data_IF_369044862783
#
_entry.id   IF_369044862783
#
_cell.length_a   1.000
_cell.length_b   1.000
_cell.length_c   1.000
_cell.angle_alpha   90.00
_cell.angle_beta   90.00
_cell.angle_gamma   90.00
#
_symmetry.space_group_name_H-M   'P 1'
#
loop_
_entity.id
_entity.type
_entity.pdbx_description
1 polymer ?
#
# COMPACT_ATOMS: atom_id res chain seq x y z
N UNK A 1 -69.74 15.01 3.24
CA UNK A 1 -69.89 14.13 2.47
C UNK A 1 -68.75 14.18 1.56
N UNK A 2 -67.72 12.86 1.72
CA UNK A 2 -66.51 13.19 0.72
C UNK A 2 -66.77 12.19 -0.14
N UNK A 3 -66.23 12.44 -1.33
CA UNK A 3 -65.27 11.54 -2.35
C UNK A 3 -65.18 12.02 -3.42
N UNK A 4 -64.20 11.75 -3.99
CA UNK A 4 -64.18 12.20 -5.79
C UNK A 4 -62.80 12.64 -6.61
N UNK A 5 -61.81 11.95 -5.62
CA UNK A 5 -60.76 12.56 -6.94
C UNK A 5 -59.48 11.32 -6.15
N UNK A 6 -59.32 10.00 -6.53
CA UNK A 6 -58.35 9.10 -6.21
C UNK A 6 -58.38 8.26 -7.32
N UNK A 7 -58.34 8.36 -8.22
CA UNK A 7 -57.98 7.36 -9.58
C UNK A 7 -57.74 7.32 -10.96
N UNK A 8 -57.02 8.20 -10.71
CA UNK A 8 -55.83 8.32 -11.85
C UNK A 8 -54.24 8.20 -12.25
N UNK A 9 -53.80 7.68 -10.52
CA UNK A 9 -52.35 7.52 -10.63
C UNK A 9 -51.73 6.79 -10.02
N UNK A 10 -52.69 5.51 -10.09
CA UNK A 10 -51.72 4.01 -9.38
C UNK A 10 -52.01 3.19 -10.47
N UNK A 11 -52.26 3.43 -12.01
CA UNK A 11 -52.37 2.54 -13.00
C UNK A 11 -50.77 3.22 -13.83
N UNK A 12 -50.36 4.29 -13.86
CA UNK A 12 -48.77 4.37 -14.64
C UNK A 12 -47.81 3.83 -13.64
N UNK A 13 -47.63 3.49 -12.56
CA UNK A 13 -47.04 2.95 -11.81
C UNK A 13 -46.57 1.28 -11.59
N UNK A 14 -47.61 0.71 -12.06
CA UNK A 14 -47.61 -1.06 -12.35
C UNK A 14 -47.00 -1.33 -13.35
N UNK A 15 -47.12 -0.41 -14.32
CA UNK A 15 -46.20 -1.08 -16.01
C UNK A 15 -45.21 -0.50 -16.00
N UNK A 16 -44.09 0.26 -15.54
CA UNK A 16 -42.72 -0.20 -15.05
C UNK A 16 -42.32 -0.93 -14.21
N UNK A 17 -42.81 -1.52 -13.37
CA UNK A 17 -42.38 -2.69 -12.74
C UNK A 17 -42.20 -4.41 -13.05
N UNK A 18 -43.56 -4.47 -13.86
CA UNK A 18 -43.95 -6.10 -14.64
C UNK A 18 -42.76 -5.82 -15.74
N UNK A 19 -42.00 -4.50 -16.44
CA UNK A 19 -41.22 -4.88 -17.26
C UNK A 19 -39.48 -5.08 -16.82
N UNK A 20 -39.02 -5.17 -15.66
CA UNK A 20 -38.30 -5.28 -15.31
C UNK A 20 -37.75 -6.43 -14.64
N UNK A 21 -38.62 -7.03 -14.27
CA UNK A 21 -39.02 -8.46 -13.66
C UNK A 21 -38.71 -9.84 -14.67
N UNK A 22 -39.35 -9.39 -16.20
CA UNK A 22 -38.89 -10.14 -16.86
C UNK A 22 -37.82 -10.09 -17.68
N UNK A 23 -36.48 -9.15 -17.58
CA UNK A 23 -35.16 -9.13 -17.96
C UNK A 23 -34.63 -10.05 -17.18
N UNK A 24 -34.50 -10.15 -15.71
CA UNK A 24 -33.80 -10.50 -14.83
C UNK A 24 -34.06 -12.22 -14.95
N UNK A 25 -34.92 -12.97 -15.47
CA UNK A 25 -35.55 -14.50 -15.36
C UNK A 25 -35.56 -15.06 -17.20
N UNK A 26 -34.72 -14.50 -18.06
CA UNK A 26 -34.19 -14.96 -19.25
C UNK A 26 -32.41 -14.46 -19.32
N UNK A 27 -31.85 -14.53 -18.57
CA UNK A 27 -30.53 -14.45 -18.35
C UNK A 27 -29.80 -15.32 -17.55
N UNK A 28 -30.54 -16.54 -17.58
CA UNK A 28 -29.89 -17.63 -16.80
C UNK A 28 -29.80 -18.71 -17.24
N UNK A 29 -29.72 -18.66 -18.82
CA UNK A 29 -29.48 -20.24 -19.50
C UNK A 29 -28.58 -20.32 -20.97
N UNK A 30 -27.71 -19.04 -20.53
CA UNK A 30 -26.41 -18.68 -21.58
C UNK A 30 -25.14 -18.58 -20.50
N UNK A 31 -24.42 -19.69 -20.63
CA UNK A 31 -23.19 -19.63 -20.13
C UNK A 31 -22.20 -18.46 -20.81
N UNK A 32 -21.77 -17.79 -20.90
CA UNK A 32 -20.97 -16.46 -21.87
C UNK A 32 -20.80 -15.29 -20.26
N UNK A 33 -19.63 -15.59 -19.85
CA UNK A 33 -18.79 -14.74 -19.30
C UNK A 33 -19.19 -13.09 -20.21
N UNK A 34 -19.86 -12.31 -19.69
CA UNK A 34 -19.54 -10.56 -20.79
C UNK A 34 -18.95 -10.38 -19.90
N UNK A 35 -17.75 -10.09 -21.01
CA UNK A 35 -16.56 -9.28 -20.48
C UNK A 35 -17.03 -7.75 -20.42
N UNK A 36 -17.44 -6.90 -19.27
CA UNK A 36 -17.79 -5.65 -19.13
C UNK A 36 -16.54 -4.58 -19.75
N UNK A 37 -16.57 -3.42 -21.06
CA UNK A 37 -15.61 -2.90 -21.13
C UNK A 37 -14.67 -2.30 -19.86
N UNK A 38 -13.78 -1.56 -20.02
CA UNK A 38 -13.35 -1.25 -19.09
C UNK A 38 -13.05 0.32 -18.93
N UNK A 39 -13.86 0.82 -19.96
CA UNK A 39 -14.25 2.35 -20.18
C UNK A 39 -14.74 2.88 -19.49
N UNK A 40 -15.96 1.99 -18.22
CA UNK A 40 -16.94 3.04 -17.50
C UNK A 40 -16.04 3.48 -15.99
N UNK A 41 -14.48 3.38 -15.70
CA UNK A 41 -14.05 3.65 -14.44
C UNK A 41 -13.57 5.19 -15.09
N UNK A 42 -14.06 6.16 -14.86
CA UNK A 42 -13.66 7.34 -14.30
C UNK A 42 -13.49 7.30 -12.76
N UNK A 43 -12.51 6.88 -12.25
CA UNK A 43 -12.36 6.83 -10.90
C UNK A 43 -13.20 7.16 -9.84
N UNK A 44 -14.03 6.11 -9.83
CA UNK A 44 -15.46 6.22 -8.74
C UNK A 44 -14.85 4.90 -7.65
N UNK A 45 -14.68 5.52 -6.53
CA UNK A 45 -14.44 4.67 -5.13
C UNK A 45 -15.91 3.28 -5.05
N UNK A 46 -15.70 1.99 -5.35
CA UNK A 46 -16.81 1.37 -5.60
C UNK A 46 -17.02 1.00 -4.12
N UNK A 47 -16.41 0.86 -2.97
CA UNK A 47 -16.53 0.78 -1.35
C UNK A 47 -17.81 2.19 -1.35
N UNK A 48 -18.76 1.52 -0.23
CA UNK A 48 -19.16 2.15 0.50
C UNK A 48 -18.97 3.37 1.61
N UNK A 49 -18.64 4.51 1.18
CA UNK A 49 -17.47 5.41 2.28
C UNK A 49 -16.78 5.75 2.23
N UNK A 50 -15.74 6.59 2.43
CA UNK A 50 -14.43 7.03 2.53
C UNK A 50 -13.54 6.35 2.88
N UNK A 51 -12.33 5.60 2.31
CA UNK A 51 -11.37 4.97 2.67
C UNK A 51 -10.93 5.22 3.94
N UNK A 52 -10.62 3.64 4.41
CA UNK A 52 -9.93 3.72 5.93
C UNK A 52 -8.65 3.87 5.99
N UNK A 53 -7.83 4.46 6.55
CA UNK A 53 -6.48 4.94 6.86
C UNK A 53 -5.49 4.81 8.17
N UNK A 54 -4.87 3.99 7.92
CA UNK A 54 -3.56 3.51 8.96
C UNK A 54 -2.44 4.19 9.02
N UNK A 55 -1.93 4.89 10.14
CA UNK A 55 -0.78 5.09 10.16
C UNK A 55 0.36 4.15 10.99
N UNK A 56 1.03 3.73 10.55
CA UNK A 56 1.90 2.45 10.92
C UNK A 56 3.31 3.10 11.32
N UNK A 57 3.32 3.70 12.72
CA UNK A 57 5.03 3.59 13.34
C UNK A 57 5.85 2.89 13.86
N UNK A 58 7.15 2.87 13.21
CA UNK A 58 8.44 2.06 13.63
C UNK A 58 8.96 2.85 14.89
N UNK A 59 8.66 3.02 16.09
CA UNK A 59 9.47 3.19 17.14
C UNK A 59 10.54 2.49 18.18
N UNK A 60 11.43 3.77 18.34
CA UNK A 60 12.47 3.30 19.64
C UNK A 60 12.50 4.00 20.83
N UNK A 61 12.99 5.03 20.41
CA UNK A 61 13.17 5.60 21.98
C UNK A 61 12.92 7.44 21.61
N UNK A 62 12.23 7.71 20.21
CA UNK A 62 12.07 8.81 19.88
C UNK A 62 10.48 9.73 20.47
N UNK A 63 10.43 11.51 20.77
CA UNK A 63 9.46 12.17 21.30
C UNK A 63 8.06 11.95 19.96
N UNK A 64 7.27 11.55 19.92
CA UNK A 64 6.63 10.96 19.04
C UNK A 64 4.91 12.19 19.41
N UNK A 65 4.97 12.98 20.23
CA UNK A 65 3.94 14.40 20.09
C UNK A 65 3.88 15.18 18.73
N UNK A 66 4.58 14.83 17.90
CA UNK A 66 4.71 15.57 16.31
C UNK A 66 3.35 14.74 15.75
N UNK A 67 3.13 13.53 16.14
CA UNK A 67 1.86 12.76 15.21
C UNK A 67 0.76 13.16 15.46
N UNK A 68 0.70 14.04 16.54
CA UNK A 68 -1.04 14.52 17.53
C UNK A 68 -1.42 15.64 15.93
N UNK A 69 -0.75 16.73 15.29
CA UNK A 69 -1.04 17.37 14.45
C UNK A 69 -1.25 16.57 13.02
N UNK A 70 -0.54 15.55 13.05
CA UNK A 70 -0.32 14.53 11.86
C UNK A 70 -1.74 14.01 11.82
N UNK A 71 -2.00 13.21 12.92
CA UNK A 71 -2.93 12.54 13.00
C UNK A 71 -4.53 13.49 12.86
N UNK A 72 -4.27 14.16 13.17
CA UNK A 72 -5.53 15.68 13.37
C UNK A 72 -5.60 16.08 11.67
N UNK A 73 -4.80 15.95 10.83
CA UNK A 73 -5.03 16.42 9.21
C UNK A 73 -5.26 14.51 8.87
N UNK A 74 -4.75 13.36 9.24
CA UNK A 74 -5.33 12.65 8.54
C UNK A 74 -6.84 12.81 8.80
N UNK A 75 -7.45 12.43 9.46
CA UNK A 75 -9.06 13.31 10.08
C UNK A 75 -9.01 11.82 10.97
N UNK A 76 -10.54 12.31 12.06
CA UNK A 76 -10.79 11.48 13.30
C UNK A 76 -10.96 9.82 12.97
N UNK A 77 -10.61 9.60 11.42
CA UNK A 77 -11.29 7.80 11.37
C UNK A 77 -10.09 7.37 10.75
N UNK A 78 -8.61 7.82 10.98
CA UNK A 78 -7.44 7.76 11.03
C UNK A 78 -6.94 6.69 12.01
N UNK A 79 -6.31 5.34 12.05
CA UNK A 79 -5.69 4.75 13.32
C UNK A 79 -4.31 4.82 13.15
N UNK A 80 -3.97 4.79 14.20
CA UNK A 80 -2.66 5.00 14.60
C UNK A 80 -2.15 3.52 15.32
N UNK A 81 -1.34 2.92 14.71
CA UNK A 81 -0.62 1.79 15.73
C UNK A 81 1.35 1.71 15.36
N UNK A 82 1.35 2.02 16.87
CA UNK A 82 2.54 2.31 17.23
C UNK A 82 3.21 0.42 17.41
N UNK A 83 4.37 0.09 16.82
CA UNK A 83 5.07 -0.26 17.44
C UNK A 83 6.75 -0.15 17.83
N UNK A 84 6.86 -0.23 19.40
CA UNK A 84 8.07 0.00 19.63
C UNK A 84 8.60 -1.24 19.82
N UNK A 85 10.16 -0.26 19.65
CA UNK A 85 11.26 -1.65 19.76
C UNK A 85 12.31 -1.20 21.42
N UNK A 86 11.99 -0.11 21.73
CA UNK A 86 12.84 0.50 22.83
C UNK A 86 12.31 0.43 24.31
N UNK A 87 13.12 1.07 25.27
CA UNK A 87 12.84 0.89 26.47
C UNK A 87 11.70 1.54 27.08
N UNK A 88 11.35 2.37 26.34
CA UNK A 88 10.28 2.97 26.76
C UNK A 88 9.28 3.25 25.73
N UNK A 89 8.07 2.47 25.42
CA UNK A 89 6.91 2.20 24.72
C UNK A 89 6.45 3.74 24.75
N UNK A 90 5.68 4.21 24.19
CA UNK A 90 4.62 5.25 24.12
C UNK A 90 3.18 4.15 24.81
N UNK A 91 2.60 4.73 25.45
CA UNK A 91 0.87 3.94 25.82
C UNK A 91 0.33 3.92 24.48
N UNK A 92 -0.21 2.30 24.74
CA UNK A 92 -0.94 1.50 23.47
C UNK A 92 0.09 0.94 22.71
N UNK A 93 1.74 1.56 22.29
CA UNK A 93 2.51 0.66 21.14
C UNK A 93 2.39 -0.88 21.69
N UNK A 94 2.21 -1.45 20.51
CA UNK A 94 2.68 -2.94 20.83
C UNK A 94 4.59 -3.16 20.50
N UNK A 95 4.59 -3.96 21.63
CA UNK A 95 6.07 -4.67 22.08
C UNK A 95 6.40 -5.58 20.21
N UNK A 96 7.36 -5.08 20.04
CA UNK A 96 8.16 -6.02 19.22
C UNK A 96 9.86 -5.96 19.55
N UNK A 97 9.95 -7.18 19.41
CA UNK A 97 12.05 -7.31 19.29
C UNK A 97 12.60 -6.27 18.43
N UNK A 98 13.58 -5.77 19.04
CA UNK A 98 14.68 -4.60 18.25
C UNK A 98 15.30 -5.60 17.44
N UNK A 99 14.96 -5.94 16.31
CA UNK A 99 15.31 -6.74 15.07
C UNK A 99 15.22 -6.31 13.81
N UNK A 100 16.01 -6.25 13.13
CA UNK A 100 15.51 -5.72 11.69
C UNK A 100 15.23 -4.11 11.43
N UNK A 101 15.46 -3.33 12.05
CA UNK A 101 14.98 -1.84 11.82
C UNK A 101 13.58 -1.44 11.94
N UNK A 102 13.44 -0.80 11.31
CA UNK A 102 12.01 -0.38 10.65
C UNK A 102 11.06 -1.59 9.83
N UNK A 103 12.01 -1.92 9.10
CA UNK A 103 12.08 -2.95 7.82
C UNK A 103 10.99 -3.97 8.68
N UNK A 104 11.06 -4.76 9.79
CA UNK A 104 10.80 -5.79 10.36
C UNK A 104 9.44 -5.24 10.77
N UNK A 105 9.40 -4.16 11.45
CA UNK A 105 7.97 -3.14 11.71
C UNK A 105 7.03 -3.28 10.09
N UNK A 106 7.36 -3.12 9.65
CA UNK A 106 6.62 -2.83 8.53
C UNK A 106 6.01 -4.29 8.22
N UNK A 107 6.89 -4.99 7.55
CA UNK A 107 6.88 -6.57 7.37
C UNK A 107 5.83 -7.52 8.49
N UNK A 108 5.90 -7.16 10.03
CA UNK A 108 5.34 -7.18 10.72
C UNK A 108 4.01 -6.85 11.19
N UNK A 109 3.40 -5.75 10.40
CA UNK A 109 2.36 -5.21 9.92
C UNK A 109 1.66 -5.79 9.08
N UNK A 110 2.61 -6.19 7.82
CA UNK A 110 1.63 -6.44 6.51
C UNK A 110 1.63 -7.81 6.69
N UNK A 111 2.21 -8.57 7.60
CA UNK A 111 2.16 -10.19 7.62
C UNK A 111 0.49 -10.28 8.95
N UNK A 112 0.81 -9.63 9.94
CA UNK A 112 -0.37 -10.11 10.63
C UNK A 112 -1.47 -9.38 10.99
N UNK A 113 -1.46 -8.29 10.19
CA UNK A 113 -2.54 -7.69 9.66
C UNK A 113 -3.35 -8.11 8.19
N UNK A 114 -3.02 -8.49 7.54
CA UNK A 114 -3.06 -9.15 6.52
C UNK A 114 -4.29 -8.98 5.80
N UNK A 115 -5.31 -9.40 6.65
CA UNK A 115 -6.63 -9.35 6.10
C UNK A 115 -7.38 -8.95 6.98
N UNK A 116 -6.87 -7.48 7.63
CA UNK A 116 -7.61 -6.57 8.21
C UNK A 116 -7.11 -5.19 7.60
N UNK A 117 -6.04 -5.32 6.83
CA UNK A 117 -4.90 -3.72 5.88
C UNK A 117 -6.33 -2.83 5.86
N UNK A 118 -6.09 -1.60 6.77
CA UNK A 118 -6.64 -0.95 6.39
C UNK A 118 -6.91 0.04 4.04
N UNK A 119 -7.36 0.57 3.90
CA UNK A 119 -7.88 0.43 2.49
C UNK A 119 -6.41 1.16 2.51
N UNK A 120 -5.48 2.79 2.96
CA UNK A 120 -4.19 2.75 2.87
C UNK A 120 -3.30 2.84 4.01
N UNK A 121 -2.35 2.09 4.02
CA UNK A 121 -1.74 2.25 5.92
C UNK A 121 -0.29 2.70 5.33
N UNK A 122 0.11 4.01 5.79
CA UNK A 122 1.39 5.21 5.87
C UNK A 122 2.04 4.16 6.59
N UNK A 123 3.09 4.33 6.20
CA UNK A 123 4.41 3.55 6.90
C UNK A 123 5.57 4.67 7.37
N UNK A 124 5.97 4.77 8.26
CA UNK A 124 6.98 5.77 9.35
C UNK A 124 7.75 5.59 10.37
N UNK A 125 8.81 6.13 10.33
CA UNK A 125 9.67 5.66 11.60
C UNK A 125 9.48 6.93 11.96
N UNK A 126 9.63 6.81 13.88
CA UNK A 126 9.58 7.81 14.76
C UNK A 126 10.55 8.83 14.74
N UNK A 127 11.50 8.08 13.77
CA UNK A 127 12.63 9.78 13.20
C UNK A 127 12.39 10.58 12.49
N UNK A 128 10.96 10.09 11.86
CA UNK A 128 10.75 11.25 10.92
C UNK A 128 10.51 12.86 11.17
N UNK A 129 10.65 13.47 11.97
CA UNK A 129 10.28 14.36 12.78
C UNK A 129 12.28 15.19 13.25
N UNK A 130 13.42 14.26 12.66
CA UNK A 130 14.37 14.48 13.38
C UNK A 130 15.07 15.54 13.06
N UNK A 131 15.33 15.52 11.53
CA UNK A 131 16.32 16.42 11.01
C UNK A 131 15.37 16.93 9.39
N UNK A 132 15.91 18.25 8.98
CA UNK A 132 14.88 19.09 8.29
C UNK A 132 14.94 18.18 7.10
N UNK A 133 15.51 17.19 6.51
CA UNK A 133 15.28 16.56 5.21
C UNK A 133 13.97 15.19 5.35
N UNK A 134 14.13 14.82 6.48
CA UNK A 134 13.47 14.06 7.23
C UNK A 134 11.66 14.47 7.38
N UNK A 135 11.55 15.50 7.94
CA UNK A 135 10.48 16.87 8.28
C UNK A 135 10.14 17.19 6.88
N UNK A 136 11.26 17.52 5.46
CA UNK A 136 10.49 17.50 4.59
C UNK A 136 9.59 16.40 4.21
N UNK A 137 10.05 15.69 4.35
CA UNK A 137 9.34 14.03 3.67
C UNK A 137 7.95 14.03 4.67
N UNK A 138 7.47 13.98 6.15
CA UNK A 138 6.91 13.91 6.69
C UNK A 138 5.57 14.97 6.31
N UNK A 139 6.10 16.43 5.95
CA UNK A 139 5.54 17.21 5.03
C UNK A 139 5.02 16.56 3.62
N UNK A 140 5.76 15.62 2.85
CA UNK A 140 5.11 15.16 1.12
C UNK A 140 4.28 14.37 1.65
N UNK A 141 4.56 13.42 2.84
CA UNK A 141 3.65 12.12 3.18
C UNK A 141 2.64 12.52 3.36
N UNK A 142 2.04 13.86 4.35
CA UNK A 142 0.76 14.07 5.19
C UNK A 142 0.12 14.70 3.81
N UNK A 143 0.59 15.18 2.64
CA UNK A 143 0.15 15.99 1.82
C UNK A 143 -0.17 15.34 0.65
N UNK A 144 0.53 14.01 0.60
CA UNK A 144 0.29 13.27 -0.77
C UNK A 144 0.00 11.91 -0.55
N UNK A 145 -0.12 11.56 0.72
CA UNK A 145 -0.77 10.02 0.84
C UNK A 145 -1.84 9.29 0.05
N UNK A 146 -2.43 10.33 -0.40
CA UNK A 146 -3.62 9.87 -1.07
C UNK A 146 -4.01 9.38 -2.82
N UNK A 147 -2.67 9.23 -3.30
CA UNK A 147 -1.49 8.88 -4.29
C UNK A 147 -1.76 7.69 -4.24
N UNK A 148 -1.74 7.19 -3.13
CA UNK A 148 -1.75 5.23 -2.84
C UNK A 148 -3.12 5.29 -3.49
N UNK A 149 -4.41 5.59 -3.28
CA UNK A 149 -5.40 5.52 -3.48
C UNK A 149 -5.41 5.35 -5.34
N UNK A 150 -5.00 6.07 -5.93
CA UNK A 150 -4.90 5.58 -7.22
C UNK A 150 -4.11 5.00 -7.63
N UNK A 151 -2.67 5.20 -7.55
CA UNK A 151 -1.70 4.59 -7.98
C UNK A 151 -1.18 2.77 -7.63
N UNK A 152 -2.06 3.34 -5.83
CA UNK A 152 -1.44 1.39 -5.28
C UNK A 152 -0.21 2.03 -4.03
N UNK A 153 0.23 3.26 -4.49
CA UNK A 153 1.60 3.46 -3.55
C UNK A 153 2.15 4.97 -3.97
N UNK A 154 2.67 5.21 -3.05
CA UNK A 154 3.44 6.75 -3.00
C UNK A 154 4.34 6.60 -1.68
N UNK A 155 5.54 7.13 -2.43
CA UNK A 155 6.72 7.81 -1.22
C UNK A 155 7.08 8.67 -1.51
N UNK A 156 7.45 9.18 -0.30
CA UNK A 156 7.34 10.66 -0.19
C UNK A 156 9.31 10.55 -0.53
N UNK A 157 9.88 11.55 -0.97
CA UNK A 157 11.37 12.02 -1.50
C UNK A 157 12.12 10.72 -2.20
N UNK A 158 10.82 10.08 -3.31
CA UNK A 158 11.47 9.23 -4.16
C UNK A 158 12.56 8.98 -4.72
N UNK A 159 13.41 8.29 -4.80
CA UNK A 159 14.90 8.47 -5.47
C UNK A 159 14.85 7.91 -6.53
N UNK A 160 14.95 7.94 -8.01
CA UNK A 160 14.72 8.03 -9.48
C UNK A 160 15.90 7.16 -10.05
N UNK A 161 17.05 7.51 -9.03
CA UNK A 161 17.83 6.21 -9.29
C UNK A 161 18.03 5.01 -9.12
N UNK A 162 18.07 4.20 -9.70
CA UNK A 162 17.50 2.49 -9.89
C UNK A 162 18.42 2.02 -9.06
N UNK A 163 18.24 1.43 -7.62
CA UNK A 163 19.27 0.86 -7.19
C UNK A 163 20.55 -0.22 -8.01
N UNK A 164 21.82 -0.22 -7.58
CA UNK A 164 22.94 -1.43 -8.58
C UNK A 164 22.38 -2.28 -7.99
N UNK A 165 22.52 -3.36 -8.92
CA UNK A 165 22.42 -4.89 -8.97
C UNK A 165 23.45 -5.23 -7.67
N UNK A 166 24.68 -4.74 -8.11
CA UNK A 166 26.00 -5.07 -7.19
C UNK A 166 26.12 -4.42 -5.78
N UNK A 167 24.75 -3.67 -5.71
CA UNK A 167 24.95 -2.83 -4.23
C UNK A 167 25.28 -3.80 -3.26
N UNK A 168 26.25 -3.06 -2.53
CA UNK A 168 26.57 -3.49 -0.85
C UNK A 168 26.32 -2.44 0.18
N UNK A 169 26.59 -3.11 1.53
CA UNK A 169 26.33 -1.93 2.12
C UNK A 169 27.57 -2.08 3.15
N UNK A 170 28.94 -2.66 2.58
CA UNK A 170 29.84 -2.59 3.33
C UNK A 170 30.66 -1.25 3.81
N UNK A 171 30.92 -0.06 2.83
CA UNK A 171 31.11 0.94 3.20
C UNK A 171 30.19 2.15 3.94
N UNK A 172 28.83 1.31 4.17
CA UNK A 172 28.00 2.62 4.80
C UNK A 172 27.38 1.89 6.31
N UNK A 173 28.15 2.25 7.19
CA UNK A 173 27.92 1.71 8.69
C UNK A 173 26.47 2.10 8.54
N UNK A 174 25.61 1.10 9.38
CA UNK A 174 24.18 1.64 9.44
C UNK A 174 23.84 3.05 10.83
N UNK A 175 23.10 3.99 10.22
CA UNK A 175 23.09 4.78 11.23
C UNK A 175 22.61 4.86 12.23
N UNK A 176 23.08 5.33 13.73
CA UNK A 176 22.09 5.04 14.91
C UNK A 176 22.29 6.30 15.73
N UNK A 177 21.48 6.45 16.88
CA UNK A 177 21.44 7.79 17.16
C UNK A 177 22.70 8.05 17.63
N UNK A 178 23.97 6.89 17.78
CA UNK A 178 25.13 7.62 18.56
C UNK A 178 26.19 7.22 17.73
N UNK A 179 25.47 7.50 16.79
CA UNK A 179 27.05 7.11 15.56
C UNK A 179 26.39 6.04 14.33
N UNK A 180 27.51 5.30 14.08
CA UNK A 180 27.73 4.46 12.52
C UNK A 180 27.87 3.12 13.36
N UNK A 181 27.28 2.12 12.77
CA UNK A 181 27.32 0.62 13.25
C UNK A 181 27.64 -0.15 11.86
N UNK A 182 28.45 -1.40 12.07
CA UNK A 182 28.85 -2.11 11.16
C UNK A 182 27.36 -3.27 11.55
N UNK A 183 26.99 -3.33 9.67
CA UNK A 183 26.10 -4.15 9.31
C UNK A 183 26.38 -5.34 9.24
N UNK A 184 25.53 -6.17 9.90
CA UNK A 184 25.77 -8.18 9.58
C UNK A 184 25.01 -8.16 7.70
N UNK A 185 26.41 -8.81 7.17
CA UNK A 185 25.76 -8.70 5.94
C UNK A 185 24.45 -10.11 5.32
N UNK A 186 23.75 -9.44 4.36
CA UNK A 186 22.97 -10.12 4.14
C UNK A 186 23.25 -11.73 3.52
N UNK A 187 22.13 -12.34 3.46
CA UNK A 187 22.65 -13.76 2.45
C UNK A 187 21.46 -14.39 1.94
N UNK A 188 21.28 -14.13 0.22
CA UNK A 188 22.33 -13.91 -0.45
C UNK A 188 22.87 -12.58 -0.59
N UNK A 189 24.30 -12.27 -1.43
CA UNK A 189 24.14 -11.34 -1.30
C UNK A 189 25.31 -10.93 -3.17
N UNK A 190 24.93 -10.26 -3.97
CA UNK A 190 24.77 -8.61 -3.68
C UNK A 190 23.02 -8.37 -3.36
N UNK A 191 22.72 -7.34 -3.70
CA UNK A 191 21.20 -7.00 -3.76
C UNK A 191 20.31 -7.18 -4.87
N UNK A 192 21.04 -7.42 -5.86
CA UNK A 192 20.03 -8.14 -6.72
C UNK A 192 19.73 -9.88 -6.57
N UNK A 193 21.03 -10.91 -6.29
CA UNK A 193 20.77 -11.82 -5.49
C UNK A 193 19.77 -12.26 -4.78
N UNK A 194 19.52 -11.09 -3.51
CA UNK A 194 18.77 -11.13 -2.69
C UNK A 194 17.52 -10.93 -2.80
N UNK A 195 17.59 -9.93 -3.92
CA UNK A 195 16.08 -9.29 -4.56
C UNK A 195 15.74 -10.79 -5.45
N UNK A 196 16.13 -10.93 -6.04
CA UNK A 196 15.64 -12.10 -6.94
C UNK A 196 15.06 -13.06 -6.13
N UNK A 197 16.23 -13.58 -4.70
CA UNK A 197 15.51 -15.05 -4.23
C UNK A 197 14.61 -14.40 -3.27
N UNK A 198 14.54 -13.50 -2.92
CA UNK A 198 13.42 -13.17 -1.74
C UNK A 198 11.93 -11.66 -1.92
N UNK A 199 12.34 -10.72 -3.10
CA UNK A 199 11.49 -10.25 -3.59
C UNK A 199 10.57 -10.41 -4.72
N UNK A 200 11.40 -10.87 -5.60
CA UNK A 200 11.42 -11.29 -7.01
C UNK A 200 10.78 -10.37 -8.30
N UNK A 201 10.94 -10.33 -9.09
CA UNK A 201 10.25 -9.45 -10.14
C UNK A 201 11.56 -8.63 -10.84
N UNK A 202 10.97 -7.99 -11.42
CA UNK A 202 11.82 -6.91 -12.23
C UNK A 202 12.88 -6.10 -11.47
N UNK A 203 13.87 -5.72 -11.24
CA UNK A 203 14.49 -4.37 -10.35
C UNK A 203 13.81 -3.25 -10.39
N UNK A 204 14.20 -2.52 -9.10
CA UNK A 204 13.29 -1.54 -8.94
C UNK A 204 13.91 -0.29 -10.06
N UNK A 205 13.62 0.32 -10.66
CA UNK A 205 14.05 1.38 -11.69
C UNK A 205 13.82 2.93 -10.41
N UNK A 206 13.49 2.81 -9.26
CA UNK A 206 13.38 3.94 -8.16
C UNK A 206 13.05 2.88 -7.24
N UNK A 207 13.78 3.93 -5.99
CA UNK A 207 13.46 3.68 -4.77
C UNK A 207 13.44 3.98 -3.59
N UNK A 208 12.48 4.05 -1.95
CA UNK A 208 12.15 4.95 -1.17
C UNK A 208 13.13 5.11 -0.18
N UNK A 209 13.96 6.08 0.07
CA UNK A 209 14.79 6.57 1.03
C UNK A 209 13.78 6.69 2.08
N UNK A 210 13.89 6.17 3.69
CA UNK A 210 14.45 6.71 4.82
C UNK A 210 12.65 5.75 4.56
N UNK A 211 12.38 4.74 3.42
CA UNK A 211 10.90 4.04 3.90
C UNK A 211 9.65 4.81 4.06
N UNK A 212 9.27 6.08 3.80
CA UNK A 212 8.57 7.05 4.51
C UNK A 212 7.26 6.70 3.21
N UNK A 213 6.27 6.27 3.11
CA UNK A 213 5.71 5.15 2.43
C UNK A 213 4.41 5.35 2.51
N UNK A 214 3.59 4.96 1.59
CA UNK A 214 2.02 4.88 1.62
C UNK A 214 1.72 4.01 0.75
N UNK A 215 0.87 2.74 1.08
CA UNK A 215 0.60 1.41 0.30
C UNK A 215 -0.82 1.04 0.46
N UNK A 216 -1.54 1.19 -0.35
CA UNK A 216 -2.87 0.76 -0.52
C UNK A 216 -3.21 -1.07 -0.74
N UNK A 217 -4.01 -1.44 0.32
CA UNK A 217 -3.85 -2.88 0.65
C UNK A 217 -4.42 -3.45 -0.93
N UNK A 218 -4.67 -3.40 -1.45
CA UNK A 218 -4.91 -4.18 -3.00
C UNK A 218 -3.24 -4.17 -3.66
N UNK A 219 -2.53 -3.08 -3.55
CA UNK A 219 -1.19 -3.61 -3.99
C UNK A 219 -0.43 -4.58 -2.92
N UNK A 220 -0.32 -4.85 -1.39
CA UNK A 220 -0.43 -5.50 -0.89
C UNK A 220 -0.93 -7.07 -1.04
N UNK A 221 -1.80 -6.72 -1.32
CA UNK A 221 -2.37 -8.19 -1.70
C UNK A 221 -2.21 -9.17 -2.88
N UNK A 222 -1.32 -8.15 -3.99
CA UNK A 222 -0.45 -8.90 -5.03
C UNK A 222 0.30 -9.96 -4.67
N UNK A 223 0.85 -9.94 -3.66
CA UNK A 223 2.11 -10.93 -2.85
C UNK A 223 0.92 -11.78 -1.81
N UNK A 224 1.12 -13.17 -1.38
CA UNK A 224 0.74 -13.65 -0.51
C UNK A 224 0.97 -13.21 1.11
N UNK A 225 0.26 -13.58 1.91
CA UNK A 225 0.91 -13.32 3.56
C UNK A 225 2.20 -14.03 3.88
N UNK A 226 2.74 -15.17 2.84
CA UNK A 226 3.82 -16.14 3.31
C UNK A 226 4.87 -15.08 2.69
N UNK A 227 5.16 -14.70 1.80
CA UNK A 227 6.05 -13.81 1.07
C UNK A 227 6.43 -12.81 2.18
N UNK A 228 5.51 -12.15 2.73
CA UNK A 228 5.65 -10.97 3.84
C UNK A 228 6.81 -11.76 5.25
N UNK A 229 5.70 -13.11 5.23
CA UNK A 229 6.51 -13.84 6.47
C UNK A 229 7.91 -14.20 5.86
N UNK A 230 8.30 -14.75 4.84
CA UNK A 230 9.68 -14.97 4.67
C UNK A 230 10.45 -13.98 4.73
N UNK A 231 10.23 -12.70 4.11
CA UNK A 231 11.13 -11.09 4.79
C UNK A 231 10.99 -10.98 5.49
N UNK A 232 10.39 -11.65 6.57
CA UNK A 232 10.10 -11.03 8.13
C UNK A 232 11.40 -12.35 8.81
N UNK A 233 11.40 -13.42 8.61
CA UNK A 233 12.45 -13.92 9.03
C UNK A 233 13.45 -13.58 8.80
N UNK A 234 14.11 -13.03 7.07
CA UNK A 234 15.38 -12.69 7.16
C UNK A 234 16.01 -11.20 8.23
N UNK A 235 14.46 -10.69 8.58
CA UNK A 235 14.67 -9.72 9.27
C UNK A 235 15.00 -9.80 10.81
N UNK A 236 14.66 -10.86 11.48
CA UNK A 236 14.25 -11.25 12.54
C UNK A 236 15.65 -11.92 13.13
N UNK A 237 16.93 -12.31 12.49
CA UNK A 237 17.70 -13.18 12.73
C UNK A 237 18.96 -12.05 13.02
N UNK A 238 18.73 -10.72 13.81
CA UNK A 238 19.58 -9.52 14.08
C UNK A 238 18.96 -8.34 14.22
N UNK A 239 19.65 -7.41 14.64
CA UNK A 239 19.94 -6.05 15.10
C UNK A 239 19.65 -5.42 13.76
N UNK A 240 20.77 -5.23 13.17
CA UNK A 240 21.36 -4.20 12.26
C UNK A 240 21.93 -5.02 10.83
N UNK A 241 20.87 -5.42 9.96
CA UNK A 241 20.88 -6.20 8.98
C UNK A 241 21.09 -5.78 7.62
N UNK A 242 22.14 -5.59 6.74
CA UNK A 242 22.09 -5.12 5.50
C UNK A 242 20.99 -5.54 4.61
N UNK A 243 20.04 -6.71 5.00
CA UNK A 243 19.12 -6.90 4.05
C UNK A 243 17.93 -5.96 4.67
N UNK A 244 17.66 -5.06 5.65
CA UNK A 244 16.78 -4.47 5.83
C UNK A 244 17.33 -2.98 4.62
N UNK A 245 18.34 -2.84 4.54
CA UNK A 245 18.66 -1.65 3.75
C UNK A 245 18.56 -2.31 1.69
N UNK A 246 18.29 -3.84 2.12
CA UNK A 246 17.86 -4.18 0.63
C UNK A 246 17.00 -3.95 0.59
N UNK A 247 15.52 -3.85 1.36
CA UNK A 247 14.72 -4.11 1.66
C UNK A 247 14.09 -2.94 1.39
N UNK A 248 14.57 -1.12 1.95
CA UNK A 248 14.21 0.05 1.59
C UNK A 248 14.64 0.12 0.00
N UNK A 249 15.56 -0.50 -0.46
CA UNK A 249 15.69 -0.21 -2.03
C UNK A 249 14.74 -0.83 -3.03
N UNK A 250 13.60 -2.08 -2.13
CA UNK A 250 12.87 -2.95 -2.79
C UNK A 250 11.58 -2.56 -2.72
N UNK A 251 11.00 -1.41 -1.93
CA UNK A 251 9.73 -1.16 -1.59
C UNK A 251 8.64 -1.01 -2.54
N UNK A 252 9.77 0.04 -3.50
CA UNK A 252 8.78 1.01 -4.88
C UNK A 252 8.70 -0.35 -5.82
N UNK A 253 9.45 -1.90 -6.06
CA UNK A 253 9.37 -2.66 -7.13
C UNK A 253 8.14 -3.61 -6.60
N UNK A 254 8.42 -3.65 -4.81
CA UNK A 254 6.97 -4.77 -4.18
C UNK A 254 5.82 -4.26 -4.59
N UNK A 255 5.45 -2.80 -4.58
CA UNK A 255 4.09 -2.17 -4.36
C UNK A 255 3.60 -1.14 -5.71
N UNK A 256 4.57 -0.94 -6.39
CA UNK A 256 4.63 0.16 -7.26
C UNK A 256 4.88 -1.38 -8.51
N UNK A 257 3.83 -1.85 -9.22
CA UNK A 257 3.77 -1.81 -10.48
C UNK A 257 2.61 -0.90 -11.76
N UNK A 258 3.27 -0.43 -12.62
CA UNK A 258 2.93 0.40 -13.65
C UNK A 258 1.95 -0.41 -14.46
N UNK A 259 2.42 -1.75 -14.80
CA UNK A 259 1.36 -2.65 -15.69
C UNK A 259 0.26 -2.39 -15.18
N UNK A 260 -0.48 -1.91 -14.27
CA UNK A 260 -1.83 -1.75 -14.26
C UNK A 260 -2.40 -0.47 -14.70
N UNK A 261 -1.98 -0.30 -15.85
CA UNK A 261 -2.56 0.73 -16.93
C UNK A 261 -2.42 0.10 -18.21
N UNK A 262 -1.91 -0.92 -18.26
CA UNK A 262 -1.99 -1.90 -19.95
C UNK A 262 -3.54 -2.46 -20.10
N UNK A 263 -4.38 -2.44 -19.37
CA UNK A 263 -5.46 -2.30 -19.84
C UNK A 263 -6.10 -0.88 -20.10
N UNK A 264 -5.20 -0.11 -20.38
CA UNK A 264 -6.45 0.98 -21.08
C UNK A 264 -5.57 1.57 -22.28
N UNK A 265 -5.32 0.72 -22.84
CA UNK A 265 -4.65 0.73 -24.09
C UNK A 265 -4.57 -0.07 -25.28
N UNK A 266 -5.31 -0.13 -26.02
CA UNK A 266 -6.26 -0.96 -26.95
C UNK A 266 -7.35 -1.52 -27.77
N UNK A 267 -7.98 -0.06 -28.36
CA UNK A 267 -9.46 -0.13 -29.08
C UNK A 267 -9.04 -1.79 -30.15
N UNK A 268 -9.51 -2.52 -29.90
CA UNK A 268 -9.81 -4.00 -31.42
C UNK A 268 -10.07 -3.17 -31.96
N UNK A 269 -9.67 -3.18 -33.43
CA UNK A 269 -10.61 -3.00 -34.78
C UNK A 269 -10.45 -4.36 -35.48
N UNK A 270 -12.36 -4.67 -35.25
CA UNK A 270 -12.00 -5.71 -36.29
C UNK A 270 -12.65 -5.10 -37.78
N UNK A 271 -11.80 -5.96 -38.68
CA UNK A 271 -12.41 -5.84 -39.91
C UNK A 271 -13.12 -6.64 -40.63
N UNK A 272 -14.22 -5.71 -41.59
CA UNK A 272 -15.27 -5.88 -41.89
C UNK A 272 -14.96 -7.14 -42.83
N UNK A 273 -15.91 -7.96 -42.36
CA UNK A 273 -16.12 -8.81 -43.56
C UNK A 273 -16.79 -8.56 -44.94
N UNK A 274 -16.06 -8.32 -45.75
CA UNK A 274 -17.22 -8.51 -47.43
C UNK A 274 -17.11 -9.73 -48.03
N UNK A 275 -18.27 -10.15 -47.36
CA UNK A 275 -18.93 -11.71 -48.56
C UNK A 275 -19.16 -10.98 -49.82
N UNK A 276 -18.85 -10.97 -50.58
CA UNK A 276 -19.03 -11.85 -52.29
C UNK A 276 -18.74 -12.81 -52.98
#
# INVERSE_FOLDING_TARGET
>A
MFWGHYTRTCIAVLCVWASLVSIALLADRSGRSRDLPCCLFKGRWLGEGPPSVELVLAHYNQNVTWLDPLMAKLGERAKLTVYSKGPAPPPGAQILPNVGREAHTYLHHLHNRYDSLADVTIFLMASAGKTQDKQKKLVEIQDNWQQALSNGFFCSGLDDNAPEEGYTQDSWKGSTDTGWIQLDPASPRPYGLWFAEYAGGKLPTAWCPTATMAVHRRRVRLRPRSFYGVLLEQLSVGRDLEAAHFLERSWSAMFYQAEAMACAASPFRPRPLLGK
#
